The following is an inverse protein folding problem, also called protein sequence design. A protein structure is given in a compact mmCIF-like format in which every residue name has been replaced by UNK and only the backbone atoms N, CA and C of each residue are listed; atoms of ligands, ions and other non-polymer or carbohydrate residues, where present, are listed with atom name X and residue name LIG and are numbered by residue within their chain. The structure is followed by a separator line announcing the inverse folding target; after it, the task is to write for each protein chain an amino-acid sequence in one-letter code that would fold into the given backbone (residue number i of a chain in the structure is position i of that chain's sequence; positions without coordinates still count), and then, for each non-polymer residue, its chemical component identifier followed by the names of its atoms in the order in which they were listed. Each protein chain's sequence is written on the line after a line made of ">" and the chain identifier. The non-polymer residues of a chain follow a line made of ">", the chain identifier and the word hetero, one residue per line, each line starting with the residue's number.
data_IF_162034604841
#
_entry.id   IF_162034604841
#
_cell.length_a   1.000
_cell.length_b   1.000
_cell.length_c   1.000
_cell.angle_alpha   90.00
_cell.angle_beta   90.00
_cell.angle_gamma   90.00
#
_symmetry.space_group_name_H-M   'P 1'
#
loop_
_entity.id
_entity.type
_entity.pdbx_description
1 polymer ?
#
# COMPACT_ATOMS: atom_id res chain seq x y z
N UNK A 1 37.33 -26.80 59.33
CA UNK A 1 38.33 -26.38 60.98
C UNK A 1 37.13 -26.10 61.78
N UNK A 2 37.23 -26.75 62.58
CA UNK A 2 36.50 -26.53 64.12
C UNK A 2 35.23 -25.68 63.65
N UNK A 3 33.90 -26.19 64.64
CA UNK A 3 33.81 -27.56 65.82
C UNK A 3 32.49 -26.69 66.81
N UNK A 4 31.72 -27.51 66.78
CA UNK A 4 30.50 -28.11 68.03
C UNK A 4 31.39 -27.35 69.49
N UNK A 5 30.76 -27.40 70.52
CA UNK A 5 29.35 -27.58 70.81
C UNK A 5 28.96 -27.01 72.05
N UNK A 6 27.37 -27.01 72.23
CA UNK A 6 26.80 -27.80 73.92
C UNK A 6 25.60 -27.22 73.96
N UNK A 7 24.80 -28.31 74.75
CA UNK A 7 23.85 -28.76 75.52
C UNK A 7 24.11 -28.12 76.63
N UNK A 8 22.76 -27.55 77.27
CA UNK A 8 22.78 -28.13 78.58
C UNK A 8 21.00 -28.40 78.65
N UNK A 9 21.03 -29.17 79.61
CA UNK A 9 19.36 -29.66 80.20
C UNK A 9 18.93 -29.11 81.12
N UNK A 10 17.94 -29.38 81.85
CA UNK A 10 17.06 -29.46 83.14
C UNK A 10 15.38 -29.36 82.93
N UNK A 11 14.39 -29.61 82.98
CA UNK A 11 13.72 -30.87 84.06
C UNK A 11 13.05 -29.80 84.69
N UNK A 12 11.41 -30.03 84.59
CA UNK A 12 10.56 -30.94 85.78
C UNK A 12 9.45 -30.23 85.76
N UNK A 13 8.52 -30.33 86.01
CA UNK A 13 7.65 -30.45 87.40
C UNK A 13 5.63 -30.22 86.72
N UNK A 14 5.24 -31.28 86.39
CA UNK A 14 3.96 -31.60 86.99
C UNK A 14 2.70 -30.20 86.78
N UNK A 15 1.69 -31.15 86.01
CA UNK A 15 0.09 -31.16 86.31
C UNK A 15 -0.54 -29.69 87.01
N UNK A 16 -1.86 -29.78 86.39
CA UNK A 16 -2.97 -29.83 86.49
C UNK A 16 -4.37 -29.70 85.31
N UNK A 17 -4.45 -30.76 85.30
CA UNK A 17 -5.99 -31.20 84.27
C UNK A 17 -6.99 -29.91 84.32
N UNK A 18 -6.63 -29.03 84.11
CA UNK A 18 -8.45 -28.01 83.89
C UNK A 18 -9.32 -28.50 82.23
N UNK A 19 -9.85 -29.09 82.34
CA UNK A 19 -11.35 -29.11 81.10
C UNK A 19 -11.68 -28.21 80.69
N UNK A 20 -11.80 -27.43 79.98
CA UNK A 20 -12.50 -26.44 79.23
C UNK A 20 -12.97 -26.75 78.10
N UNK A 21 -14.57 -26.82 78.33
CA UNK A 21 -14.93 -26.70 76.83
C UNK A 21 -14.73 -25.88 75.63
N UNK A 22 -14.34 -26.10 74.47
CA UNK A 22 -14.50 -25.47 73.91
C UNK A 22 -15.34 -25.27 72.70
N UNK A 23 -16.33 -24.55 72.76
CA UNK A 23 -17.21 -23.94 71.79
C UNK A 23 -16.67 -24.25 70.45
N UNK A 24 -17.32 -24.75 69.39
CA UNK A 24 -17.70 -25.68 68.40
C UNK A 24 -17.72 -24.01 67.57
N UNK A 25 -16.93 -23.21 67.35
CA UNK A 25 -17.06 -22.12 66.08
C UNK A 25 -17.60 -22.90 64.51
N UNK A 26 -18.99 -22.83 64.07
CA UNK A 26 -19.09 -22.99 62.94
C UNK A 26 -18.42 -22.09 62.05
N UNK A 27 -17.78 -22.49 61.36
CA UNK A 27 -17.15 -21.90 59.95
C UNK A 27 -18.30 -21.68 58.95
N UNK A 28 -18.38 -20.35 59.15
CA UNK A 28 -19.37 -19.74 58.09
C UNK A 28 -18.35 -19.57 56.91
N UNK A 29 -19.23 -20.86 55.95
CA UNK A 29 -18.60 -20.45 54.71
C UNK A 29 -18.59 -19.42 53.57
N UNK A 30 -17.74 -18.50 53.97
CA UNK A 30 -17.96 -17.04 53.18
C UNK A 30 -18.44 -17.28 51.78
N UNK A 31 -19.56 -17.21 50.88
CA UNK A 31 -19.20 -17.33 49.52
C UNK A 31 -18.29 -16.73 49.24
N UNK A 32 -17.33 -17.41 48.15
CA UNK A 32 -16.40 -16.47 47.30
C UNK A 32 -17.30 -15.66 46.43
N UNK A 33 -16.13 -14.59 46.38
CA UNK A 33 -16.20 -13.23 45.37
C UNK A 33 -17.05 -14.18 44.27
N UNK A 34 -18.50 -13.79 43.69
CA UNK A 34 -18.94 -14.51 42.48
C UNK A 34 -18.10 -13.48 41.40
N UNK A 35 -17.44 -14.52 40.65
CA UNK A 35 -16.62 -13.93 39.62
C UNK A 35 -18.14 -13.34 38.81
N UNK A 36 -17.82 -11.86 38.93
CA UNK A 36 -18.53 -11.21 38.09
C UNK A 36 -18.12 -11.44 36.53
N UNK A 37 -18.73 -12.22 35.83
CA UNK A 37 -17.86 -11.78 34.00
C UNK A 37 -17.71 -10.91 33.59
N UNK A 38 -15.75 -10.99 33.50
CA UNK A 38 -15.85 -9.16 32.71
C UNK A 38 -16.72 -9.24 31.41
N UNK A 39 -17.23 -7.42 31.49
CA UNK A 39 -17.77 -7.19 30.03
C UNK A 39 -16.79 -6.80 28.78
N UNK A 40 -16.83 -7.59 27.61
CA UNK A 40 -15.69 -7.13 26.93
C UNK A 40 -16.69 -7.19 25.70
N UNK A 41 -16.01 -5.96 24.63
CA UNK A 41 -16.16 -5.26 23.52
C UNK A 41 -15.99 -6.38 22.92
N UNK A 42 -16.87 -7.24 21.81
CA UNK A 42 -16.94 -8.23 20.52
C UNK A 42 -17.06 -7.07 19.38
N UNK A 43 -16.53 -7.61 18.08
CA UNK A 43 -16.37 -7.31 16.51
C UNK A 43 -16.59 -8.74 16.12
N UNK A 44 -17.60 -8.45 15.12
CA UNK A 44 -17.88 -9.85 14.35
C UNK A 44 -17.15 -10.51 12.93
N UNK A 45 -16.27 -11.21 13.04
CA UNK A 45 -15.15 -11.15 12.09
C UNK A 45 -16.42 -11.31 10.63
N UNK A 46 -15.99 -11.03 9.59
CA UNK A 46 -17.05 -10.63 8.52
C UNK A 46 -15.70 -10.67 7.27
N UNK A 47 -16.84 -10.54 6.10
CA UNK A 47 -15.72 -11.03 4.94
C UNK A 47 -15.48 -9.45 4.48
N UNK A 48 -14.28 -9.31 3.90
CA UNK A 48 -13.83 -8.56 3.27
C UNK A 48 -13.11 -8.48 2.30
N UNK A 49 -12.47 -7.63 1.42
CA UNK A 49 -11.69 -7.22 0.55
C UNK A 49 -10.53 -6.73 0.66
N UNK A 50 -9.35 -7.05 0.90
CA UNK A 50 -7.98 -6.18 0.87
C UNK A 50 -7.01 -6.10 -0.46
N UNK A 51 -6.52 -4.83 -0.14
CA UNK A 51 -5.26 -4.58 -1.21
C UNK A 51 -4.01 -3.98 -0.70
N UNK A 52 -2.82 -4.56 -1.20
CA UNK A 52 -1.65 -3.94 -1.10
C UNK A 52 -1.39 -3.03 -1.70
N UNK A 53 -1.00 -1.79 -1.60
CA UNK A 53 -0.78 -0.68 -2.12
C UNK A 53 0.14 -0.32 -2.52
N UNK A 54 1.01 -0.11 -3.16
CA UNK A 54 1.99 0.20 -4.15
C UNK A 54 2.06 1.32 -4.31
N UNK A 55 2.57 2.45 -3.75
CA UNK A 55 2.26 3.81 -3.57
C UNK A 55 3.10 4.91 -4.26
N UNK A 56 3.39 5.24 -5.68
CA UNK A 56 4.19 5.56 -6.91
C UNK A 56 4.24 7.02 -6.92
N UNK A 57 5.51 7.49 -7.51
CA UNK A 57 5.60 8.80 -7.83
C UNK A 57 6.14 8.96 -9.27
N UNK A 58 5.84 9.71 -10.26
CA UNK A 58 6.53 9.56 -11.58
C UNK A 58 6.34 11.47 -12.78
N UNK A 59 6.50 10.40 -13.85
CA UNK A 59 5.83 11.73 -14.69
C UNK A 59 5.35 11.21 -16.22
N UNK A 60 4.80 12.12 -16.05
CA UNK A 60 3.70 11.53 -17.73
C UNK A 60 5.09 11.35 -19.26
N UNK A 61 5.23 10.45 -19.48
CA UNK A 61 6.22 10.69 -20.66
C UNK A 61 5.06 10.04 -21.97
N UNK A 62 5.96 9.91 -23.27
CA UNK A 62 4.96 9.12 -24.14
C UNK A 62 5.60 7.49 -24.08
N UNK A 63 4.83 6.85 -24.54
CA UNK A 63 5.07 5.43 -24.19
C UNK A 63 5.99 4.95 -25.63
N UNK A 64 5.52 5.92 -26.54
CA UNK A 64 7.11 5.47 -27.92
C UNK A 64 7.08 7.25 -28.15
N UNK A 65 8.71 7.18 -28.45
CA UNK A 65 8.65 8.48 -29.10
C UNK A 65 9.42 8.15 -30.36
N UNK A 66 9.06 9.00 -31.43
CA UNK A 66 9.55 9.39 -32.49
C UNK A 66 10.60 10.81 -32.27
N UNK A 67 11.49 10.78 -32.44
CA UNK A 67 12.52 11.89 -32.77
C UNK A 67 13.01 12.61 -34.31
N UNK A 68 12.85 13.50 -34.94
CA UNK A 68 12.97 14.17 -35.94
C UNK A 68 13.74 15.33 -35.99
N UNK A 69 14.71 15.04 -36.72
CA UNK A 69 16.09 15.90 -37.05
C UNK A 69 16.82 15.66 -38.37
N UNK A 70 17.27 16.53 -38.73
CA UNK A 70 18.08 16.67 -40.16
C UNK A 70 19.36 15.56 -40.22
N UNK A 71 19.51 14.64 -41.29
CA UNK A 71 20.34 14.24 -41.30
C UNK A 71 22.25 14.95 -42.13
N UNK A 72 21.92 15.99 -42.66
CA UNK A 72 22.86 16.59 -43.49
C UNK A 72 23.21 18.10 -42.53
N UNK A 73 24.48 18.69 -42.65
CA UNK A 73 24.73 20.13 -42.08
C UNK A 73 24.76 20.93 -43.43
N UNK A 74 24.68 22.50 -42.76
CA UNK A 74 24.26 23.81 -43.77
C UNK A 74 22.88 24.06 -44.09
N UNK A 75 21.99 23.29 -43.81
CA UNK A 75 20.75 23.49 -44.11
C UNK A 75 20.20 24.89 -43.00
N UNK A 76 19.29 25.41 -43.64
CA UNK A 76 18.37 26.42 -42.59
C UNK A 76 17.33 25.84 -42.81
N UNK A 77 16.13 25.79 -41.69
CA UNK A 77 14.92 25.97 -41.38
C UNK A 77 14.25 27.16 -42.40
N UNK A 78 13.54 27.25 -43.35
CA UNK A 78 12.68 28.06 -44.25
C UNK A 78 11.23 28.42 -43.01
N UNK A 79 10.77 27.19 -42.85
CA UNK A 79 9.77 27.45 -42.16
C UNK A 79 9.29 26.06 -41.43
N UNK A 80 8.56 26.66 -40.48
CA UNK A 80 8.03 25.86 -39.51
C UNK A 80 6.41 25.49 -39.43
N UNK A 81 5.97 24.59 -39.95
CA UNK A 81 4.05 24.30 -40.42
C UNK A 81 3.29 23.52 -39.31
N UNK A 82 4.34 23.09 -37.92
CA UNK A 82 3.59 22.24 -36.87
C UNK A 82 3.45 22.84 -35.37
N UNK A 83 3.06 23.16 -34.96
CA UNK A 83 3.19 23.50 -33.30
C UNK A 83 3.32 22.45 -32.22
N UNK A 84 3.42 22.89 -31.03
CA UNK A 84 3.33 21.64 -30.05
C UNK A 84 2.14 21.74 -29.58
N UNK A 85 1.19 20.40 -29.45
CA UNK A 85 0.05 19.96 -29.27
C UNK A 85 -0.42 19.71 -30.51
N UNK A 86 0.29 20.04 -31.41
CA UNK A 86 -0.89 19.50 -32.98
C UNK A 86 -0.25 17.76 -33.45
N UNK A 87 -1.88 17.21 -33.82
CA UNK A 87 -1.54 16.09 -33.67
C UNK A 87 -1.48 16.16 -35.70
N UNK A 88 -0.52 15.01 -35.77
CA UNK A 88 0.38 14.74 -37.15
C UNK A 88 -0.11 13.77 -37.68
N UNK A 89 -0.17 13.29 -39.34
CA UNK A 89 -0.29 12.19 -39.82
C UNK A 89 0.80 11.42 -39.96
N UNK A 90 1.21 10.04 -40.29
CA UNK A 90 1.94 9.67 -41.02
C UNK A 90 2.89 10.36 -42.23
N UNK A 91 3.89 10.91 -42.27
CA UNK A 91 4.36 11.04 -43.45
C UNK A 91 4.27 13.00 -43.86
N UNK A 92 3.44 13.51 -42.77
CA UNK A 92 3.33 14.76 -42.81
C UNK A 92 4.75 15.89 -42.91
N UNK A 93 3.96 17.07 -43.38
CA UNK A 93 5.01 17.94 -43.42
C UNK A 93 5.27 18.52 -41.96
N UNK A 94 6.99 18.77 -41.42
CA UNK A 94 6.62 19.31 -40.22
C UNK A 94 7.74 20.65 -40.70
N UNK A 95 8.69 20.49 -41.13
CA UNK A 95 8.94 21.61 -41.49
C UNK A 95 9.80 21.48 -43.03
N UNK A 96 10.04 23.19 -43.73
CA UNK A 96 10.80 23.09 -45.22
C UNK A 96 12.16 23.43 -44.87
N UNK A 97 12.87 23.10 -45.37
CA UNK A 97 14.51 23.39 -45.08
C UNK A 97 14.95 24.20 -46.58
N UNK A 98 15.73 24.81 -46.26
CA UNK A 98 16.52 25.26 -47.15
C UNK A 98 18.09 24.62 -47.44
N UNK A 99 19.01 24.44 -48.62
CA UNK A 99 20.37 24.15 -48.51
C UNK A 99 21.57 24.93 -48.97
N UNK A 100 22.01 25.24 -48.89
CA UNK A 100 23.40 26.11 -49.19
C UNK A 100 23.42 25.74 -50.26
N UNK A 101 23.77 26.83 -51.13
CA UNK A 101 24.20 26.90 -52.62
C UNK A 101 23.10 26.96 -53.61
N UNK A 102 21.48 27.16 -53.21
CA UNK A 102 20.45 26.67 -54.14
C UNK A 102 19.84 25.63 -54.52
N UNK A 103 20.20 24.55 -53.72
CA UNK A 103 19.67 22.92 -54.16
C UNK A 103 18.41 23.32 -53.55
N UNK A 104 17.82 21.41 -54.08
CA UNK A 104 16.21 21.61 -53.82
C UNK A 104 15.99 21.33 -52.21
N UNK A 105 14.56 22.54 -52.52
CA UNK A 105 14.07 22.43 -50.84
C UNK A 105 14.15 21.06 -50.01
N UNK A 106 14.78 20.45 -48.67
CA UNK A 106 14.33 19.87 -48.01
C UNK A 106 13.29 19.61 -47.14
N UNK A 107 12.01 18.56 -47.22
CA UNK A 107 11.31 18.59 -46.00
C UNK A 107 11.48 17.58 -45.16
N UNK A 108 11.07 18.10 -43.74
CA UNK A 108 10.99 17.07 -42.85
C UNK A 108 9.75 16.57 -42.32
N UNK A 109 9.87 15.30 -42.20
CA UNK A 109 8.56 14.50 -42.05
C UNK A 109 8.19 14.05 -41.06
N UNK A 110 6.99 13.74 -40.85
CA UNK A 110 7.19 12.76 -39.45
C UNK A 110 6.44 11.42 -39.46
N UNK A 111 7.56 10.49 -39.37
CA UNK A 111 8.69 9.42 -39.27
C UNK A 111 6.96 8.30 -39.19
N UNK A 112 5.74 8.97 -37.85
CA UNK A 112 4.78 8.28 -37.88
C UNK A 112 3.19 9.14 -37.37
N UNK A 113 2.39 8.69 -37.75
CA UNK A 113 1.14 9.58 -37.00
C UNK A 113 1.54 9.41 -35.41
N UNK A 114 1.06 10.40 -34.74
CA UNK A 114 1.07 10.92 -33.17
C UNK A 114 0.67 12.51 -32.84
N UNK A 115 1.40 12.56 -31.52
CA UNK A 115 0.86 13.92 -31.11
C UNK A 115 2.38 14.85 -30.84
N UNK A 116 2.74 16.09 -31.54
CA UNK A 116 4.06 16.57 -31.27
C UNK A 116 4.15 17.37 -29.68
N UNK A 117 5.14 16.76 -29.29
CA UNK A 117 5.69 16.95 -28.01
C UNK A 117 6.31 18.06 -27.34
N UNK A 118 7.34 18.43 -28.47
CA UNK A 118 8.05 19.29 -28.47
C UNK A 118 8.66 19.75 -29.82
N UNK A 119 8.83 20.72 -30.10
CA UNK A 119 9.31 22.07 -31.77
C UNK A 119 10.77 22.39 -30.90
N UNK A 120 11.95 22.10 -31.18
CA UNK A 120 12.86 22.49 -30.85
C UNK A 120 13.48 23.62 -31.47
N UNK A 121 12.83 24.60 -32.77
CA UNK A 121 13.89 24.93 -33.56
C UNK A 121 12.47 26.00 -34.38
N UNK A 122 12.89 26.80 -34.73
CA UNK A 122 12.33 28.08 -35.32
C UNK A 122 12.58 28.41 -36.94
N UNK A 123 11.86 29.15 -37.58
CA UNK A 123 12.57 29.91 -38.92
C UNK A 123 13.46 30.30 -38.95
N UNK A 124 14.42 30.59 -39.68
CA UNK A 124 15.69 31.33 -40.02
C UNK A 124 17.30 30.34 -38.93
N UNK A 125 16.02 29.19 -38.37
CA UNK A 125 17.39 28.83 -37.45
C UNK A 125 18.35 27.39 -38.57
N UNK A 126 20.10 27.86 -37.92
CA UNK A 126 20.58 26.19 -38.64
C UNK A 126 19.85 24.96 -38.47
N UNK A 127 20.10 24.21 -38.98
CA UNK A 127 19.69 22.86 -39.20
C UNK A 127 20.56 21.97 -38.91
N UNK A 128 21.25 21.33 -38.18
CA UNK A 128 22.44 20.36 -37.82
C UNK A 128 21.85 19.27 -37.37
N UNK A 129 22.47 18.29 -37.12
CA UNK A 129 22.94 16.75 -36.82
C UNK A 129 22.89 17.28 -35.31
N UNK A 130 23.98 17.30 -34.91
CA UNK A 130 24.50 17.77 -33.68
C UNK A 130 23.28 18.80 -32.79
N UNK A 131 23.14 19.37 -33.33
CA UNK A 131 22.02 20.37 -32.54
C UNK A 131 21.02 18.88 -31.73
N UNK A 132 20.45 18.30 -31.82
CA UNK A 132 19.79 17.17 -31.41
C UNK A 132 18.45 17.51 -31.84
N UNK A 133 17.38 16.85 -31.43
CA UNK A 133 16.06 16.27 -32.65
C UNK A 133 15.29 17.79 -32.01
N UNK A 134 14.72 18.08 -34.09
CA UNK A 134 13.89 19.56 -33.78
C UNK A 134 12.20 19.24 -33.55
N UNK A 135 12.12 18.05 -33.85
CA UNK A 135 10.90 17.48 -33.13
C UNK A 135 10.65 16.23 -32.65
N UNK A 136 10.00 16.24 -31.34
CA UNK A 136 9.67 15.30 -30.59
C UNK A 136 8.05 14.57 -30.64
N UNK A 137 7.68 13.59 -31.47
CA UNK A 137 6.25 12.96 -31.31
C UNK A 137 6.39 12.20 -30.79
N UNK A 138 4.93 12.02 -29.84
CA UNK A 138 4.39 10.57 -29.03
C UNK A 138 3.70 9.90 -30.66
N UNK A 139 3.87 8.90 -30.50
CA UNK A 139 4.12 8.21 -31.09
C UNK A 139 2.01 7.26 -31.53
N UNK A 140 0.86 7.60 -32.27
CA UNK A 140 -0.23 7.44 -31.99
C UNK A 140 -0.78 8.31 -30.59
N UNK A 141 -0.12 9.57 -30.12
CA UNK A 141 -0.47 9.80 -29.24
C UNK A 141 -0.51 9.11 -27.59
N UNK A 142 -0.06 7.74 -27.86
CA UNK A 142 0.03 7.26 -26.32
C UNK A 142 0.76 7.98 -25.36
N UNK A 143 0.59 7.73 -24.19
CA UNK A 143 0.86 8.49 -23.02
C UNK A 143 1.21 7.35 -21.88
N UNK A 144 2.24 7.22 -20.73
CA UNK A 144 2.37 6.27 -20.03
C UNK A 144 3.32 7.46 -18.85
N UNK A 145 2.71 6.87 -17.08
CA UNK A 145 3.05 7.31 -16.15
C UNK A 145 4.96 6.34 -16.27
N UNK A 146 5.72 7.18 -16.49
CA UNK A 146 7.08 6.51 -16.22
C UNK A 146 7.27 7.26 -14.41
N UNK A 147 6.95 6.29 -13.46
CA UNK A 147 7.32 6.34 -11.85
C UNK A 147 8.07 5.37 -11.62
N UNK A 148 8.76 6.12 -10.03
CA UNK A 148 10.08 5.12 -9.29
C UNK A 148 9.22 4.63 -8.11
N UNK A 149 9.66 3.43 -8.33
CA UNK A 149 9.92 2.35 -7.21
C UNK A 149 10.99 1.71 -6.27
N UNK A 150 10.57 2.11 -4.72
CA UNK A 150 11.56 1.48 -4.29
C UNK A 150 11.94 -0.46 -4.30
N UNK A 151 13.22 -0.67 -4.04
CA UNK A 151 13.51 -2.06 -4.85
C UNK A 151 12.30 -2.71 -3.87
N UNK A 152 12.15 -2.60 -2.49
CA UNK A 152 11.63 -3.17 -1.52
C UNK A 152 9.89 -3.73 -2.21
N UNK A 153 9.69 -2.79 -2.82
CA UNK A 153 8.87 -2.53 -3.35
C UNK A 153 8.29 -3.31 -4.96
N UNK A 154 9.50 -3.54 -5.61
CA UNK A 154 9.19 -3.76 -7.17
C UNK A 154 8.70 -5.38 -7.28
N UNK A 155 9.04 -5.96 -6.37
CA UNK A 155 8.84 -7.11 -6.77
C UNK A 155 7.63 -8.09 -6.31
N UNK A 156 6.87 -7.10 -5.65
CA UNK A 156 5.49 -6.87 -5.74
C UNK A 156 4.32 -7.10 -6.61
N UNK A 157 5.40 -5.90 -7.94
CA UNK A 157 4.38 -5.50 -8.78
C UNK A 157 4.15 -6.73 -10.17
N UNK A 158 3.14 -6.83 -10.57
CA UNK A 158 3.31 -7.74 -11.56
C UNK A 158 2.72 -6.56 -12.69
N UNK A 159 2.90 -7.12 -14.37
CA UNK A 159 1.96 -6.52 -15.41
C UNK A 159 0.83 -6.87 -15.28
N UNK A 160 -0.22 -6.16 -15.88
CA UNK A 160 -1.84 -6.03 -15.41
C UNK A 160 -2.34 -5.55 -14.36
N UNK A 161 -1.58 -5.27 -13.36
CA UNK A 161 -1.72 -4.81 -12.42
C UNK A 161 -2.32 -3.56 -12.13
N UNK A 162 -3.71 -3.37 -11.62
CA UNK A 162 -4.49 -2.35 -11.84
C UNK A 162 -3.98 -0.78 -10.69
N UNK A 163 -3.93 0.17 -11.46
CA UNK A 163 -3.64 1.44 -10.62
C UNK A 163 -4.47 2.39 -10.95
N UNK A 164 -4.52 3.39 -10.26
CA UNK A 164 -5.47 4.33 -10.36
C UNK A 164 -4.33 5.64 -9.80
N UNK A 165 -4.26 6.84 -11.21
CA UNK A 165 -3.26 7.51 -11.01
C UNK A 165 -4.04 8.56 -10.37
N UNK A 166 -3.62 9.80 -9.36
CA UNK A 166 -4.16 10.95 -9.47
C UNK A 166 -3.12 12.19 -9.59
N UNK A 167 -3.81 13.16 -9.37
CA UNK A 167 -3.09 14.51 -9.60
C UNK A 167 -3.87 15.79 -9.48
N UNK A 168 -2.69 16.02 -8.85
CA UNK A 168 -3.42 17.34 -8.10
C UNK A 168 -4.54 18.37 -8.65
N UNK A 169 -5.90 18.48 -8.00
CA UNK A 169 -6.93 19.44 -8.95
C UNK A 169 -8.06 18.72 -9.93
N UNK A 170 -7.88 17.43 -10.28
CA UNK A 170 -8.25 16.58 -10.87
C UNK A 170 -8.50 15.07 -10.63
N UNK A 171 -9.73 14.55 -11.40
CA UNK A 171 -10.31 13.60 -11.02
C UNK A 171 -9.04 12.39 -11.18
N UNK A 172 -9.10 11.49 -10.42
CA UNK A 172 -8.95 10.09 -10.65
C UNK A 172 -8.95 9.29 -12.05
N UNK A 173 -7.14 8.46 -12.54
CA UNK A 173 -7.81 8.23 -14.16
C UNK A 173 -7.14 6.57 -13.73
N UNK A 174 -8.11 5.87 -14.22
CA UNK A 174 -7.77 4.11 -14.16
C UNK A 174 -6.39 3.79 -15.22
N UNK A 175 -5.81 3.23 -14.36
CA UNK A 175 -4.10 2.57 -15.01
C UNK A 175 -4.28 1.77 -15.28
N UNK A 176 -3.17 0.85 -15.86
CA UNK A 176 -2.71 -0.47 -14.92
C UNK A 176 -0.92 -0.64 -15.69
N UNK A 177 -0.43 -1.63 -14.44
CA UNK A 177 0.74 -1.79 -14.82
C UNK A 177 1.38 -2.22 -16.25
N UNK A 178 1.98 -1.95 -17.17
CA UNK A 178 2.37 -2.19 -18.35
C UNK A 178 3.61 -3.10 -18.41
N UNK A 179 4.64 -2.41 -17.66
CA UNK A 179 6.16 -3.10 -17.24
C UNK A 179 6.68 -2.80 -16.10
N UNK A 180 7.05 -3.62 -15.60
CA UNK A 180 7.75 -3.55 -14.65
C UNK A 180 9.69 -3.61 -14.60
N UNK A 181 10.56 -2.58 -14.44
CA UNK A 181 11.80 -2.72 -15.05
C UNK A 181 12.31 -3.60 -14.17
N UNK A 182 13.24 -4.27 -15.37
CA UNK A 182 13.96 -5.70 -14.58
C UNK A 182 15.36 -5.09 -14.22
N UNK A 183 15.51 -3.65 -14.12
CA UNK A 183 16.75 -2.94 -13.72
C UNK A 183 16.37 -2.02 -12.36
N UNK A 184 17.41 -2.16 -11.49
CA UNK A 184 17.13 -1.16 -10.48
C UNK A 184 18.38 -0.52 -10.38
N UNK A 185 18.48 0.80 -9.94
CA UNK A 185 19.78 1.93 -9.89
C UNK A 185 20.18 1.13 -8.23
N UNK A 186 21.52 0.90 -8.33
CA UNK A 186 22.36 0.31 -6.94
C UNK A 186 22.21 1.86 -6.39
N UNK A 187 22.68 3.00 -6.86
CA UNK A 187 22.98 4.07 -6.03
C UNK A 187 21.80 4.32 -5.08
N UNK A 188 20.45 4.57 -6.14
CA UNK A 188 18.99 5.01 -5.34
C UNK A 188 18.07 3.94 -4.88
N UNK A 189 18.84 2.66 -5.20
CA UNK A 189 17.57 1.58 -4.83
C UNK A 189 16.15 1.90 -5.08
N UNK A 190 16.28 2.19 -6.64
CA UNK A 190 14.71 2.67 -7.35
C UNK A 190 14.85 1.67 -8.49
N UNK A 191 13.73 1.42 -9.09
CA UNK A 191 13.13 0.79 -10.07
C UNK A 191 12.04 1.58 -10.85
N UNK A 192 12.00 1.31 -11.68
CA UNK A 192 10.97 1.80 -12.90
C UNK A 192 9.55 1.17 -13.24
N UNK A 193 8.38 1.40 -12.93
CA UNK A 193 7.05 1.03 -13.53
C UNK A 193 7.17 2.21 -14.39
N UNK A 194 6.47 1.08 -15.66
CA UNK A 194 5.97 2.07 -16.51
C UNK A 194 3.58 1.88 -16.42
N UNK A 195 3.03 2.88 -16.12
CA UNK A 195 1.42 2.54 -16.31
C UNK A 195 0.91 2.89 -17.38
N UNK A 196 -0.19 2.21 -17.95
CA UNK A 196 -0.98 3.06 -18.99
C UNK A 196 -1.57 3.70 -18.86
N UNK A 197 -1.45 5.28 -19.24
CA UNK A 197 -3.11 6.00 -19.13
C UNK A 197 -3.57 5.35 -19.90
N UNK A 198 -5.38 5.36 -19.36
CA UNK A 198 -6.40 5.80 -20.40
C UNK A 198 -6.64 7.03 -21.04
N UNK A 199 -6.62 6.99 -22.08
CA UNK A 199 -6.71 8.83 -22.83
C UNK A 199 -7.67 9.81 -22.01
N UNK A 200 -6.80 10.02 -21.64
CA UNK A 200 -7.62 11.42 -20.92
C UNK A 200 -6.73 12.31 -21.88
N UNK A 201 -7.48 13.47 -22.69
CA UNK A 201 -6.94 14.59 -23.24
C UNK A 201 -6.29 15.78 -22.70
N UNK A 202 -6.88 15.99 -21.27
CA UNK A 202 -5.92 16.49 -20.56
C UNK A 202 -4.25 16.37 -20.17
N UNK A 203 -4.10 15.42 -20.25
CA UNK A 203 -2.65 14.87 -19.50
C UNK A 203 -1.50 15.57 -20.26
N UNK A 204 -0.81 16.32 -20.15
CA UNK A 204 0.40 16.74 -20.73
C UNK A 204 1.77 15.63 -20.50
N UNK A 205 2.52 15.62 -21.50
CA UNK A 205 4.21 15.04 -21.25
C UNK A 205 4.75 16.22 -20.11
N UNK A 206 5.54 15.29 -19.57
CA UNK A 206 5.53 16.17 -18.16
C UNK A 206 5.35 16.29 -16.72
N UNK A 207 3.85 16.27 -17.12
CA UNK A 207 3.03 16.30 -15.70
C UNK A 207 3.28 15.63 -14.68
N UNK A 208 3.43 15.63 -13.41
CA UNK A 208 3.98 14.92 -12.33
C UNK A 208 2.43 14.28 -12.21
N UNK A 209 2.64 12.93 -11.28
CA UNK A 209 1.49 12.32 -10.71
C UNK A 209 1.59 11.10 -9.80
N UNK A 210 0.65 11.10 -8.99
CA UNK A 210 0.73 9.86 -8.14
C UNK A 210 0.09 8.84 -8.74
N UNK A 211 0.47 7.27 -8.04
CA UNK A 211 -0.34 6.01 -8.43
C UNK A 211 -0.38 5.27 -7.67
N UNK A 212 -1.54 5.21 -7.07
CA UNK A 212 -1.64 3.92 -6.15
C UNK A 212 -2.28 2.43 -6.75
N UNK A 213 -0.91 1.55 -6.75
CA UNK A 213 -0.82 0.11 -7.78
C UNK A 213 -1.25 -0.80 -7.00
N UNK A 214 -2.60 -1.31 -6.86
CA UNK A 214 -2.93 -2.63 -6.46
C UNK A 214 -2.02 -4.16 -6.51
N UNK A 215 -0.92 -4.33 -5.81
CA UNK A 215 0.18 -5.26 -6.27
C UNK A 215 -0.54 -6.74 -5.78
N UNK A 216 -1.05 -6.40 -4.34
CA UNK A 216 -2.33 -8.15 -4.23
C UNK A 216 -3.32 -7.59 -3.84
N UNK A 217 -4.19 -8.63 -4.13
CA UNK A 217 -5.44 -8.48 -3.98
C UNK A 217 -5.96 -9.56 -3.50
N UNK A 218 -6.62 -9.55 -2.18
CA UNK A 218 -7.11 -10.83 -1.37
C UNK A 218 -8.73 -10.64 -0.77
N UNK A 219 -9.54 -11.39 -0.83
CA UNK A 219 -10.83 -11.14 -0.24
C UNK A 219 -11.26 -12.34 0.73
N UNK A 220 -11.36 -12.24 2.52
CA UNK A 220 -11.30 -13.00 3.43
C UNK A 220 -11.86 -12.74 4.84
N UNK A 221 -11.33 -13.83 5.53
CA UNK A 221 -12.06 -13.50 6.82
C UNK A 221 -11.35 -11.75 6.87
N UNK A 222 -12.09 -10.43 7.85
CA UNK A 222 -12.27 -9.86 8.89
C UNK A 222 -11.70 -9.57 10.08
N UNK A 223 -10.94 -9.20 10.35
CA UNK A 223 -11.31 -8.71 11.86
C UNK A 223 -10.12 -7.34 12.06
N UNK A 224 -10.65 -6.95 13.20
CA UNK A 224 -9.66 -5.42 13.73
C UNK A 224 -8.46 -5.77 14.02
N UNK A 225 -8.00 -4.60 13.17
CA UNK A 225 -6.06 -4.98 13.71
C UNK A 225 -5.98 -5.12 15.04
N UNK A 226 -6.65 -3.90 16.05
CA UNK A 226 -6.62 -4.15 17.82
C UNK A 226 -6.96 -5.30 17.76
N UNK A 227 -7.67 -6.29 17.83
CA UNK A 227 -7.98 -7.57 17.81
C UNK A 227 -6.94 -8.91 17.82
N UNK A 228 -5.75 -8.22 17.44
CA UNK A 228 -4.81 -9.28 17.04
C UNK A 228 -3.49 -8.63 17.89
N UNK A 229 -3.13 -9.69 18.86
CA UNK A 229 -1.98 -10.11 19.78
C UNK A 229 -1.08 -11.00 19.11
N UNK A 230 0.34 -10.23 18.55
CA UNK A 230 1.59 -11.73 18.55
C UNK A 230 0.52 -13.02 17.88
N UNK A 231 0.64 -12.53 16.58
CA UNK A 231 -0.36 -13.68 15.95
C UNK A 231 -1.60 -14.36 16.36
N UNK A 232 -2.18 -13.73 18.00
CA UNK A 232 -3.53 -14.52 18.18
C UNK A 232 -4.51 -13.69 18.16
N UNK A 233 -5.54 -14.39 18.53
CA UNK A 233 -6.60 -13.81 18.55
C UNK A 233 -7.95 -14.13 19.47
N UNK A 234 -8.51 -13.57 20.35
CA UNK A 234 -9.34 -14.33 21.44
C UNK A 234 -10.77 -14.40 20.61
N UNK A 235 -11.58 -15.20 20.59
CA UNK A 235 -12.23 -15.63 20.13
C UNK A 235 -13.42 -15.57 21.31
N UNK A 236 -14.65 -15.43 21.25
CA UNK A 236 -15.54 -15.83 22.88
C UNK A 236 -16.66 -16.94 21.59
N UNK A 237 -16.57 -17.77 22.37
CA UNK A 237 -17.26 -19.22 22.49
C UNK A 237 -18.16 -19.35 23.42
N UNK A 238 -19.47 -19.80 23.28
CA UNK A 238 -20.38 -19.86 24.43
C UNK A 238 -20.04 -19.30 25.93
N UNK A 239 -19.85 -17.50 25.32
CA UNK A 239 -19.53 -16.99 26.31
C UNK A 239 -18.24 -17.03 27.55
N UNK A 240 -16.92 -17.90 27.00
CA UNK A 240 -16.05 -18.31 27.14
C UNK A 240 -15.40 -17.51 26.22
N UNK A 241 -13.61 -17.44 26.44
CA UNK A 241 -12.70 -16.99 26.13
C UNK A 241 -11.67 -17.90 25.39
N UNK A 242 -11.66 -18.17 23.92
CA UNK A 242 -10.60 -19.64 23.48
C UNK A 242 -10.01 -18.36 22.83
N UNK A 243 -8.33 -18.55 23.44
CA UNK A 243 -7.43 -18.27 22.77
C UNK A 243 -7.11 -18.95 21.20
N UNK A 244 -7.20 -18.14 20.03
CA UNK A 244 -6.58 -18.78 18.64
C UNK A 244 -5.24 -18.44 18.45
N UNK A 245 -4.03 -19.39 17.53
CA UNK A 245 -3.19 -18.95 16.56
C UNK A 245 -4.02 -18.96 15.09
N UNK A 246 -3.32 -17.50 15.04
CA UNK A 246 -4.02 -16.72 13.34
C UNK A 246 -2.85 -16.63 12.70
N UNK A 247 -3.06 -17.37 11.24
CA UNK A 247 -2.44 -16.34 10.19
C UNK A 247 -3.13 -15.50 9.28
N UNK A 248 -2.19 -14.31 9.89
CA UNK A 248 -2.84 -12.83 9.23
C UNK A 248 -2.29 -12.81 7.39
N UNK A 249 -3.06 -12.30 6.92
CA UNK A 249 -3.06 -12.13 5.54
C UNK A 249 -2.70 -10.25 5.78
N UNK A 250 -3.22 -10.10 4.02
CA UNK A 250 -3.17 -8.67 4.22
C UNK A 250 -4.01 -7.92 5.10
N UNK A 251 -3.49 -6.32 5.43
CA UNK A 251 -3.54 -4.86 6.49
C UNK A 251 -4.48 -4.17 5.72
N UNK A 252 -5.63 -3.43 6.30
CA UNK A 252 -6.06 -2.31 5.71
C UNK A 252 -5.96 -1.66 6.88
N UNK A 253 -6.56 -0.21 6.70
CA UNK A 253 -6.57 0.60 7.90
C UNK A 253 -7.06 0.53 9.09
N UNK A 254 -8.48 -0.45 9.07
CA UNK A 254 -8.86 -0.70 10.16
C UNK A 254 -8.98 -2.16 10.27
N UNK A 255 -8.61 -2.93 9.34
CA UNK A 255 -8.71 -4.66 9.61
C UNK A 255 -7.57 -5.23 9.20
N UNK A 256 -7.68 -6.49 9.65
CA UNK A 256 -6.60 -7.85 8.88
C UNK A 256 -7.10 -8.51 8.24
N UNK A 257 -6.69 -8.91 7.45
CA UNK A 257 -7.01 -10.78 6.71
C UNK A 257 -6.76 -11.66 8.05
N UNK A 258 -7.34 -12.52 7.90
CA UNK A 258 -6.93 -14.11 8.56
C UNK A 258 -7.38 -15.08 7.36
N UNK A 259 -6.35 -15.77 7.58
CA UNK A 259 -6.03 -16.65 6.15
C UNK A 259 -6.81 -17.98 7.08
N UNK A 260 -6.02 -18.46 8.31
CA UNK A 260 -6.45 -19.51 8.96
C UNK A 260 -6.45 -18.90 10.54
N UNK A 261 -7.65 -19.49 11.68
CA UNK A 261 -7.89 -19.70 12.59
C UNK A 261 -8.69 -18.69 13.25
N UNK A 262 -9.78 -18.36 12.05
CA UNK A 262 -10.90 -17.52 12.47
C UNK A 262 -12.29 -17.69 11.23
N UNK A 263 -13.62 -18.23 11.79
CA UNK A 263 -14.33 -18.15 11.07
C UNK A 263 -15.58 -17.21 10.62
N UNK A 264 -15.62 -16.81 9.69
CA UNK A 264 -16.83 -15.88 9.38
C UNK A 264 -17.57 -15.90 10.23
N UNK A 265 -18.31 -15.12 11.05
CA UNK A 265 -19.45 -14.72 11.91
C UNK A 265 -18.62 -14.90 13.94
N UNK A 266 -17.45 -15.46 14.01
CA UNK A 266 -16.91 -15.75 14.93
C UNK A 266 -16.82 -14.05 15.82
N UNK A 267 -17.72 -14.31 16.96
CA UNK A 267 -17.06 -12.74 17.80
C UNK A 267 -15.62 -13.20 18.23
N UNK A 268 -14.95 -11.94 17.98
CA UNK A 268 -13.82 -11.34 18.05
C UNK A 268 -13.79 -10.58 19.10
N UNK A 269 -12.66 -10.59 20.65
CA UNK A 269 -12.60 -9.15 21.27
C UNK A 269 -11.91 -8.39 20.57
N UNK A 270 -12.68 -6.85 20.68
CA UNK A 270 -11.83 -6.24 19.24
C UNK A 270 -10.68 -5.38 20.19
N UNK A 271 -9.92 -5.66 21.17
CA UNK A 271 -9.04 -5.30 21.86
C UNK A 271 -8.25 -6.31 22.58
N UNK A 272 -7.21 -6.66 21.89
CA UNK A 272 -6.08 -7.54 22.35
C UNK A 272 -5.49 -7.51 23.81
N UNK A 273 -5.13 -5.50 23.83
CA UNK A 273 -4.74 -5.18 25.46
C UNK A 273 -5.58 -5.64 26.78
N UNK A 274 -6.67 -6.56 26.81
CA UNK A 274 -6.94 -7.08 27.71
C UNK A 274 -6.56 -7.89 28.44
N UNK A 275 -6.43 -8.08 29.55
CA UNK A 275 -5.99 -9.10 30.29
C UNK A 275 -6.59 -10.54 30.84
N UNK A 276 -7.46 -10.86 29.72
CA UNK A 276 -8.28 -12.00 29.77
C UNK A 276 -7.44 -12.96 29.30
N UNK A 277 -7.76 -14.13 29.94
CA UNK A 277 -7.01 -15.43 29.77
C UNK A 277 -7.93 -16.69 29.27
N UNK A 278 -7.99 -17.57 28.53
CA UNK A 278 -8.26 -18.58 27.95
C UNK A 278 -9.07 -19.43 29.35
N UNK A 279 -10.21 -19.08 28.87
CA UNK A 279 -11.47 -20.23 29.68
C UNK A 279 -11.96 -18.83 30.81
N UNK A 280 -11.57 -17.59 30.55
CA UNK A 280 -12.38 -16.72 31.05
C UNK A 280 -13.99 -16.80 30.84
N UNK A 281 -14.83 -16.51 32.13
CA UNK A 281 -16.21 -16.43 31.79
C UNK A 281 -16.61 -14.91 30.87
N UNK A 282 -17.00 -14.34 30.16
CA UNK A 282 -17.07 -13.08 29.85
C UNK A 282 -18.66 -12.60 29.32
N UNK A 283 -19.39 -11.74 29.57
CA UNK A 283 -20.03 -10.81 28.66
C UNK A 283 -19.70 -10.45 27.55
N UNK A 284 -20.16 -10.43 26.69
CA UNK A 284 -20.23 -9.78 25.23
C UNK A 284 -20.83 -8.17 24.85
N UNK A 285 -20.00 -7.34 24.55
CA UNK A 285 -20.87 -6.47 23.77
C UNK A 285 -20.66 -6.17 22.60
N UNK A 286 -21.72 -6.02 21.85
CA UNK A 286 -20.59 -5.76 20.32
C UNK A 286 -20.64 -4.54 19.83
N UNK A 287 -19.38 -4.10 19.22
CA UNK A 287 -18.87 -3.01 18.68
C UNK A 287 -20.04 -2.15 18.27
N UNK A 288 -20.61 -2.49 17.23
CA UNK A 288 -21.77 -1.73 16.48
C UNK A 288 -22.77 -1.33 17.68
N UNK A 289 -23.20 -2.02 18.33
CA UNK A 289 -24.05 -1.54 19.49
C UNK A 289 -23.51 -0.02 20.24
N UNK A 290 -22.29 0.14 20.59
CA UNK A 290 -21.76 1.27 20.93
C UNK A 290 -22.51 2.71 20.45
N UNK A 291 -21.97 2.24 18.70
CA UNK A 291 -22.24 3.26 18.06
C UNK A 291 -23.68 3.89 17.89
N UNK A 292 -24.64 2.50 18.06
CA UNK A 292 -26.27 3.68 17.93
C UNK A 292 -26.75 3.74 19.45
N UNK A 293 -25.38 3.61 20.32
CA UNK A 293 -25.74 4.40 21.65
C UNK A 293 -25.41 6.12 21.86
N UNK A 294 -24.59 6.47 21.12
CA UNK A 294 -24.25 7.92 20.71
C UNK A 294 -25.47 9.00 20.63
N UNK A 295 -26.46 8.12 19.78
CA UNK A 295 -26.92 8.98 18.72
C UNK A 295 -28.25 9.42 19.35
N UNK A 296 -28.46 10.25 20.86
CA UNK A 296 -29.61 10.18 21.64
C UNK A 296 -29.58 11.71 22.66
#
# INVERSE_FOLDING_TARGET
>A
MNAFPSLIRFAGAAATLLSAASPLCAAETVPGPATTAAMVVVAKATNACFSDLVRVTGFVVPRREAQVNVDTEGSRVAEVLVREGDKVTDNQDLARLTTPGGGRAATLRAPAAGLVTAVSTVAGAPASPQAGPMFRIAINGELELDAEVPSIHILKLNPGATARISRDGAPDIAGKVRVVSPQIDRSTQLGHVRLSISGNPAIKVGLFARADIDARRSCGVAVPRSAIDHLTVQVVKDGTIETRRVRAGLVSETSTEILEGVDVGDSVVADAGTSLHDGDKVQTMVADDLDRGRVR
#
